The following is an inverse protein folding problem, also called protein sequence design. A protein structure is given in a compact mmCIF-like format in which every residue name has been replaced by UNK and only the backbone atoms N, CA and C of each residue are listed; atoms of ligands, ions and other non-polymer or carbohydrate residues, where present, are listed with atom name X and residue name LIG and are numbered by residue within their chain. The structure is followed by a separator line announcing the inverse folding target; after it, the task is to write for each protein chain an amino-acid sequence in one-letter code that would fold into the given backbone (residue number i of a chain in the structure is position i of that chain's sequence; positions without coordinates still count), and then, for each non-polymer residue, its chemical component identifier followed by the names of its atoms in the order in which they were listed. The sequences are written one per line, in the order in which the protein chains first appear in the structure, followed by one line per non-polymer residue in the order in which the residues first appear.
data_IF_959647842321
#
_entry.id   IF_959647842321
#
_cell.length_a   1.000
_cell.length_b   1.000
_cell.length_c   1.000
_cell.angle_alpha   90.00
_cell.angle_beta   90.00
_cell.angle_gamma   90.00
#
_symmetry.space_group_name_H-M   'P 1'
#
loop_
_entity.id
_entity.type
_entity.pdbx_description
1 polymer ?
#
# COMPACT_ATOMS: atom_id res chain seq x y z
N UNK A 1 -19.70 -4.15 22.22
CA UNK A 1 -19.43 -4.90 20.77
C UNK A 1 -17.85 -5.02 21.44
N UNK A 2 -17.54 -6.31 21.18
CA UNK A 2 -16.02 -6.60 21.28
C UNK A 2 -15.28 -6.37 19.85
N UNK A 3 -14.44 -6.07 19.44
CA UNK A 3 -13.82 -6.06 17.79
C UNK A 3 -12.46 -6.82 18.23
N UNK A 4 -13.01 -8.00 17.56
CA UNK A 4 -12.19 -9.57 17.30
C UNK A 4 -11.42 -9.57 16.48
N UNK A 5 -10.11 -10.19 16.08
CA UNK A 5 -9.51 -10.43 15.03
C UNK A 5 -9.91 -10.87 13.97
N UNK A 6 -11.04 -11.24 13.76
CA UNK A 6 -11.95 -11.36 12.74
C UNK A 6 -12.31 -10.17 12.18
N UNK A 7 -12.69 -9.27 13.12
CA UNK A 7 -12.95 -8.17 12.30
C UNK A 7 -11.86 -7.03 11.61
N UNK A 8 -10.79 -7.53 12.10
CA UNK A 8 -9.80 -6.47 11.68
C UNK A 8 -9.15 -7.50 10.24
N UNK A 9 -9.64 -8.82 10.45
CA UNK A 9 -9.14 -9.59 8.92
C UNK A 9 -10.03 -9.21 7.90
N UNK A 10 -10.84 -8.49 8.13
CA UNK A 10 -12.57 -8.57 7.39
C UNK A 10 -12.08 -7.18 6.66
N UNK A 11 -11.87 -6.18 7.21
CA UNK A 11 -11.95 -5.03 7.15
C UNK A 11 -10.04 -4.96 6.54
N UNK A 12 -9.14 -6.28 6.64
CA UNK A 12 -8.13 -5.97 5.85
C UNK A 12 -8.32 -6.43 4.59
N UNK A 13 -9.19 -7.87 4.42
CA UNK A 13 -9.62 -8.02 3.60
C UNK A 13 -10.22 -6.95 2.40
N UNK A 14 -11.34 -6.34 2.85
CA UNK A 14 -12.05 -5.30 2.27
C UNK A 14 -11.01 -3.83 1.28
N UNK A 15 -10.00 -3.77 2.28
CA UNK A 15 -9.23 -2.53 2.27
C UNK A 15 -7.87 -2.83 1.14
N UNK A 16 -7.51 -4.65 1.50
CA UNK A 16 -6.81 -4.85 0.46
C UNK A 16 -7.64 -4.99 -0.74
N UNK A 17 -8.72 -5.95 -0.95
CA UNK A 17 -9.68 -5.65 -2.36
C UNK A 17 -9.78 -5.01 -3.01
N UNK A 18 -10.02 -3.63 -2.64
CA UNK A 18 -9.78 -2.00 -3.11
C UNK A 18 -8.78 -2.03 -3.74
N UNK A 19 -7.96 -2.17 -2.94
CA UNK A 19 -6.62 -1.16 -3.68
C UNK A 19 -6.26 -2.04 -5.07
N UNK A 20 -6.49 -3.86 -4.93
CA UNK A 20 -5.89 -4.76 -5.89
C UNK A 20 -7.12 -4.18 -6.97
N UNK A 21 -8.29 -4.00 -6.97
CA UNK A 21 -9.42 -3.46 -7.76
C UNK A 21 -8.94 -2.48 -8.54
N UNK A 22 -8.67 -1.05 -7.97
CA UNK A 22 -8.44 0.23 -8.21
C UNK A 22 -6.93 -0.04 -8.91
N UNK A 23 -5.99 -0.88 -8.85
CA UNK A 23 -4.54 -0.95 -9.54
C UNK A 23 -5.09 -1.74 -10.78
N UNK A 24 -5.88 -2.63 -11.02
CA UNK A 24 -6.17 -3.22 -12.24
C UNK A 24 -7.23 -2.45 -13.15
N UNK A 25 -7.66 -1.06 -12.35
CA UNK A 25 -8.92 -0.84 -13.27
C UNK A 25 -7.92 0.95 -13.74
N UNK A 26 -7.17 1.56 -12.77
CA UNK A 26 -6.44 2.78 -13.01
C UNK A 26 -5.64 2.50 -13.57
N UNK A 27 -4.65 3.36 -14.68
CA UNK A 27 -3.53 3.51 -15.25
C UNK A 27 -2.71 4.75 -15.02
N UNK A 28 -3.60 5.54 -14.00
CA UNK A 28 -1.97 6.86 -13.61
C UNK A 28 -1.68 6.61 -12.81
N UNK A 29 0.02 6.29 -13.28
CA UNK A 29 1.23 5.80 -12.15
C UNK A 29 0.96 6.37 -10.49
N UNK A 30 0.29 7.56 -10.32
CA UNK A 30 0.25 8.35 -8.73
C UNK A 30 -0.83 7.01 -8.70
N UNK A 31 -2.40 7.01 -8.88
CA UNK A 31 -3.32 6.65 -8.61
C UNK A 31 -2.87 4.40 -8.31
N UNK A 32 -2.00 4.16 -9.31
CA UNK A 32 -1.64 3.03 -9.11
C UNK A 32 -1.30 2.79 -7.75
N UNK A 33 0.26 3.95 -7.93
CA UNK A 33 0.77 3.98 -6.32
C UNK A 33 0.29 3.91 -5.10
N UNK A 34 -0.75 5.08 -5.23
CA UNK A 34 -1.76 4.77 -3.76
C UNK A 34 -2.58 3.72 -3.58
N UNK A 35 -2.70 2.93 -4.70
CA UNK A 35 -3.50 1.62 -4.81
C UNK A 35 -2.08 0.79 -3.98
N UNK A 36 -1.14 0.80 -4.11
CA UNK A 36 -0.41 -0.74 -3.76
C UNK A 36 -0.15 0.01 -2.30
N UNK A 37 -0.20 1.23 -2.16
CA UNK A 37 -0.10 1.27 -0.50
C UNK A 37 -1.43 0.92 0.15
N UNK A 38 -2.46 1.11 -0.13
CA UNK A 38 -3.34 0.30 0.37
C UNK A 38 -3.62 -0.69 0.69
N UNK A 39 -3.25 -1.81 -0.38
CA UNK A 39 -3.11 -2.94 -0.09
C UNK A 39 -1.42 -3.38 0.73
N UNK A 40 -0.28 -2.64 1.24
CA UNK A 40 0.37 -2.77 1.89
C UNK A 40 -0.31 -2.12 3.07
N UNK A 41 -0.76 -1.40 3.40
CA UNK A 41 -1.83 -0.91 4.55
C UNK A 41 -2.68 -2.45 5.55
N UNK A 42 -3.28 -2.66 4.36
CA UNK A 42 -4.11 -4.11 4.66
C UNK A 42 -3.31 -5.01 5.39
N UNK A 43 -1.98 -5.42 4.55
CA UNK A 43 -1.00 -6.55 5.51
C UNK A 43 -0.92 -6.36 6.59
N UNK A 44 -0.53 -5.01 6.79
CA UNK A 44 0.30 -4.20 8.02
C UNK A 44 -0.44 -4.71 9.01
N UNK A 45 -1.95 -3.74 8.79
CA UNK A 45 -3.41 -4.17 10.25
C UNK A 45 -3.33 -6.03 10.15
N UNK A 46 -3.22 -6.47 8.96
CA UNK A 46 -3.46 -8.04 9.64
C UNK A 46 -2.33 -8.49 10.81
N UNK A 47 -1.34 -7.69 10.25
CA UNK A 47 0.19 -8.47 11.25
C UNK A 47 -0.52 -7.82 12.83
N UNK A 48 -0.69 -6.74 12.39
CA UNK A 48 -0.72 -6.09 13.86
C UNK A 48 -1.68 -6.76 14.75
N UNK A 49 -3.07 -6.93 13.63
CA UNK A 49 -4.08 -7.63 14.41
C UNK A 49 -3.94 -8.85 14.80
N UNK A 50 -2.66 -10.04 14.50
CA UNK A 50 -1.98 -11.68 14.81
C UNK A 50 -1.21 -11.10 16.26
N UNK A 51 -0.39 -10.43 15.96
CA UNK A 51 0.82 -9.83 17.00
C UNK A 51 -0.17 -9.42 18.07
N UNK A 52 -0.95 -8.75 18.08
CA UNK A 52 -1.90 -8.27 18.87
C UNK A 52 -2.90 -9.45 20.08
N UNK A 53 -3.21 -10.15 19.04
CA UNK A 53 -3.81 -11.56 19.20
C UNK A 53 -3.36 -12.48 19.74
N UNK A 54 -1.78 -12.90 19.45
CA UNK A 54 -0.75 -13.86 20.35
C UNK A 54 -0.22 -12.97 21.27
N UNK A 55 -0.25 -11.33 21.69
CA UNK A 55 0.53 -10.44 22.85
C UNK A 55 1.88 -11.18 22.38
N UNK A 56 2.09 -10.94 20.95
CA UNK A 56 3.21 -11.18 20.74
C UNK A 56 3.91 -9.78 20.43
N UNK A 57 4.82 -9.15 21.54
CA UNK A 57 5.53 -7.50 21.03
C UNK A 57 6.40 -7.99 20.46
N UNK A 58 7.70 -8.54 20.36
CA UNK A 58 8.10 -8.71 19.18
C UNK A 58 7.55 -8.54 17.44
N UNK A 59 6.66 -9.34 17.57
CA UNK A 59 6.04 -8.87 16.14
C UNK A 59 5.77 -7.70 16.20
N UNK A 60 5.02 -7.42 17.12
CA UNK A 60 4.78 -5.47 17.02
C UNK A 60 5.68 -4.29 16.63
N UNK A 61 7.09 -4.78 17.55
CA UNK A 61 7.71 -4.18 16.71
C UNK A 61 8.30 -4.23 15.33
N UNK A 62 8.36 -6.02 14.63
CA UNK A 62 8.38 -6.08 13.49
C UNK A 62 7.86 -5.16 12.38
N UNK A 63 6.41 -5.12 13.21
CA UNK A 63 5.35 -4.12 12.26
C UNK A 63 5.48 -2.91 12.18
N UNK A 64 6.42 -2.16 13.52
CA UNK A 64 6.64 -0.94 13.27
C UNK A 64 7.68 -0.72 12.28
N UNK A 65 8.85 -1.75 12.39
CA UNK A 65 9.90 -1.27 11.12
C UNK A 65 9.45 -1.66 9.81
N UNK A 66 8.51 -2.23 9.52
CA UNK A 66 7.54 -2.82 8.46
C UNK A 66 7.20 -1.38 8.19
N UNK A 67 6.09 -0.52 8.98
CA UNK A 67 5.76 0.78 8.48
C UNK A 67 6.90 1.63 8.30
N UNK A 68 7.67 1.62 8.78
CA UNK A 68 9.38 2.64 8.27
C UNK A 68 9.30 2.68 7.17
N UNK A 69 9.56 1.35 6.86
CA UNK A 69 10.38 1.37 5.98
C UNK A 69 9.32 1.56 4.43
N UNK A 70 8.38 1.34 4.51
CA UNK A 70 7.21 1.33 3.68
C UNK A 70 6.80 3.26 3.92
N UNK A 71 6.63 3.87 4.59
CA UNK A 71 7.03 5.52 4.48
C UNK A 71 7.68 5.78 3.77
N UNK A 72 8.94 5.13 4.52
CA UNK A 72 10.37 5.55 3.03
C UNK A 72 9.70 5.23 1.66
N UNK A 73 9.44 4.36 1.49
CA UNK A 73 9.01 3.80 -0.02
C UNK A 73 8.00 4.41 -0.76
N UNK A 74 6.94 5.65 0.33
CA UNK A 74 6.43 6.37 0.04
C UNK A 74 6.59 7.52 -0.61
N UNK A 75 7.61 8.07 0.45
CA UNK A 75 8.41 9.52 0.20
C UNK A 75 9.32 9.56 -1.13
N UNK A 76 9.88 8.01 -1.43
CA UNK A 76 10.91 8.07 -2.80
C UNK A 76 9.92 8.22 -3.77
N UNK A 77 8.74 6.87 -3.72
CA UNK A 77 8.45 6.71 -4.93
C UNK A 77 7.44 8.14 -5.36
N UNK A 78 6.78 8.63 -4.25
CA UNK A 78 6.41 10.07 -4.48
C UNK A 78 6.97 10.75 -5.33
N UNK A 79 8.24 10.68 -4.92
CA UNK A 79 9.39 11.92 -5.67
C UNK A 79 9.34 11.52 -6.91
N UNK A 80 9.76 9.93 -7.25
CA UNK A 80 9.88 9.84 -8.71
C UNK A 80 8.92 10.05 -9.75
N UNK A 81 7.30 9.73 -9.17
CA UNK A 81 6.22 10.03 -9.85
C UNK A 81 6.40 11.49 -10.28
N UNK A 82 6.10 12.40 -8.98
CA UNK A 82 5.97 14.02 -9.44
C UNK A 82 7.31 14.50 -10.54
N UNK A 83 8.62 13.44 -10.27
CA UNK A 83 9.86 13.41 -11.57
C UNK A 83 9.36 13.37 -13.00
N UNK A 84 8.45 12.13 -13.15
CA UNK A 84 7.93 11.92 -14.60
C UNK A 84 6.26 12.89 -14.85
N UNK A 85 5.84 13.70 -13.32
CA UNK A 85 4.86 14.46 -14.59
C UNK A 85 5.24 15.46 -14.72
N UNK A 86 6.27 15.74 -13.95
CA UNK A 86 7.14 17.32 -14.55
C UNK A 86 7.42 17.30 -16.00
N UNK A 87 8.31 16.01 -16.03
CA UNK A 87 8.61 16.13 -17.49
C UNK A 87 7.52 15.39 -18.80
N UNK A 88 6.31 14.96 -17.77
CA UNK A 88 5.03 14.63 -19.24
C UNK A 88 4.06 14.00 -18.46
N UNK A 89 3.28 15.73 -18.79
CA UNK A 89 2.16 16.04 -17.85
C UNK A 89 1.31 14.60 -18.53
N UNK A 90 0.62 14.52 -17.34
CA UNK A 90 -0.51 13.58 -17.44
C UNK A 90 0.18 11.74 -18.03
N UNK A 91 1.05 12.22 -18.44
CA UNK A 91 1.72 10.76 -17.64
C UNK A 91 0.42 9.76 -17.47
N UNK A 92 0.66 8.24 -17.91
CA UNK A 92 0.21 7.08 -17.51
C UNK A 92 1.32 5.89 -17.81
N UNK A 93 0.30 4.78 -17.35
CA UNK A 93 1.45 3.75 -16.66
C UNK A 93 1.97 3.02 -18.21
N UNK A 94 0.82 3.35 -19.23
CA UNK A 94 0.80 3.27 -20.91
C UNK A 94 2.04 3.81 -21.53
N UNK A 95 1.91 5.35 -21.28
CA UNK A 95 2.93 6.36 -21.51
C UNK A 95 4.90 5.76 -20.94
N UNK A 96 4.51 5.39 -20.00
CA UNK A 96 5.85 5.20 -19.27
C UNK A 96 6.56 3.56 -19.88
N UNK A 97 5.39 2.74 -20.25
CA UNK A 97 5.66 1.67 -20.54
C UNK A 97 6.75 2.33 -22.54
N UNK A 98 5.83 2.83 -23.29
CA UNK A 98 6.59 2.96 -23.88
C UNK A 98 7.84 3.75 -23.79
N UNK A 99 7.97 4.59 -22.82
CA UNK A 99 9.53 5.13 -22.80
C UNK A 99 10.40 3.99 -22.32
N UNK A 100 10.13 2.43 -21.76
CA UNK A 100 11.11 1.81 -22.08
C UNK A 100 11.20 0.89 -23.21
N UNK A 101 10.63 1.25 -23.84
CA UNK A 101 10.56 0.37 -25.13
C UNK A 101 11.20 0.99 -26.38
#
# INVERSE_FOLDING_TARGET
MHVTEGWYLVLGALVFSIGAVGLMVRRNPLVMFMCVELMLNAVNLTFVSFARDLHDIGGQVAVFFVLVVAAAEVVVGLGIIVAIFRRRAGATADDISLLKG
#
